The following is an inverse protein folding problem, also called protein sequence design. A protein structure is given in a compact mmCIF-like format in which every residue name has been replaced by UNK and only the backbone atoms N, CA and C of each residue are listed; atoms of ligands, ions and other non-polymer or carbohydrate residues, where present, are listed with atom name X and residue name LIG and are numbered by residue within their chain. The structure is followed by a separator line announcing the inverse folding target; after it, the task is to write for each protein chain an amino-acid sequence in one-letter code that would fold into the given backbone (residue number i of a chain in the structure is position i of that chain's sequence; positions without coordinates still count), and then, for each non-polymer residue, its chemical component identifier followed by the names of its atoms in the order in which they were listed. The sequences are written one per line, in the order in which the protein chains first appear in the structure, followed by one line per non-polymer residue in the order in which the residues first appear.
data_IF_444014710335
#
_entry.id   IF_444014710335
#
_cell.length_a   1.000
_cell.length_b   1.000
_cell.length_c   1.000
_cell.angle_alpha   90.00
_cell.angle_beta   90.00
_cell.angle_gamma   90.00
#
_symmetry.space_group_name_H-M   'P 1'
#
loop_
_entity.id
_entity.type
_entity.pdbx_description
1 polymer ?
#
# COMPACT_ATOMS: atom_id res chain seq x y z
N UNK A 1 1.39 44.19 -1.20
CA UNK A 1 0.89 42.91 0.21
C UNK A 1 0.78 41.91 -0.64
N UNK A 2 1.71 40.81 -0.04
CA UNK A 2 2.00 39.60 -1.04
C UNK A 2 1.30 38.69 0.08
N UNK A 3 0.42 37.74 -0.94
CA UNK A 3 -0.84 36.45 -0.19
C UNK A 3 0.52 35.43 0.44
N UNK A 4 0.17 34.53 1.59
CA UNK A 4 1.59 33.85 1.95
C UNK A 4 1.07 32.59 1.11
N UNK A 5 1.91 31.97 0.60
CA UNK A 5 2.30 30.68 -0.20
C UNK A 5 1.09 29.66 0.48
N UNK A 6 -0.18 28.49 0.37
CA UNK A 6 -0.45 27.66 0.96
C UNK A 6 0.34 26.71 1.11
N UNK A 7 1.36 26.30 0.81
CA UNK A 7 2.42 25.63 0.51
C UNK A 7 3.32 25.06 1.67
N UNK A 8 2.52 25.03 2.99
CA UNK A 8 3.13 24.66 4.63
C UNK A 8 1.69 23.31 5.14
N UNK A 9 1.53 22.63 4.23
CA UNK A 9 1.00 21.54 5.16
C UNK A 9 2.09 20.99 5.76
N UNK A 10 2.21 21.11 6.93
CA UNK A 10 3.47 20.27 8.14
C UNK A 10 3.29 18.80 7.57
N UNK A 11 4.31 18.04 6.99
CA UNK A 11 4.27 16.48 6.82
C UNK A 11 3.66 16.31 8.70
N UNK A 12 3.18 15.79 8.53
CA UNK A 12 2.40 14.75 9.83
C UNK A 12 3.33 13.78 9.62
N UNK A 13 4.06 13.51 10.75
CA UNK A 13 5.41 12.65 10.77
C UNK A 13 4.19 11.50 11.26
N UNK A 14 3.93 10.74 10.62
CA UNK A 14 3.11 9.71 10.29
C UNK A 14 3.94 8.47 11.10
N UNK A 15 3.38 8.45 12.24
CA UNK A 15 4.20 7.16 13.23
C UNK A 15 3.76 6.14 12.88
N UNK A 16 4.60 5.20 12.56
CA UNK A 16 4.71 3.77 11.35
C UNK A 16 3.83 3.04 12.45
N UNK A 17 3.23 2.19 11.71
CA UNK A 17 1.88 1.30 12.49
C UNK A 17 3.28 0.21 13.99
N UNK A 18 2.27 0.16 14.71
CA UNK A 18 3.02 -0.75 15.56
C UNK A 18 4.52 -0.40 15.74
N UNK A 19 5.19 0.52 15.61
CA UNK A 19 6.40 1.02 15.91
C UNK A 19 7.71 0.35 16.75
N UNK A 20 7.25 0.47 17.99
CA UNK A 20 7.96 0.05 19.41
C UNK A 20 8.07 -1.42 18.94
N UNK A 21 7.20 -2.28 19.01
CA UNK A 21 6.71 -3.23 18.52
C UNK A 21 7.78 -4.06 17.55
N UNK A 22 7.84 -3.65 16.40
CA UNK A 22 8.76 -3.80 15.45
C UNK A 22 9.89 -3.89 15.54
N UNK A 23 9.94 -2.47 16.43
CA UNK A 23 11.80 -2.39 16.65
C UNK A 23 12.45 -3.75 17.45
N UNK A 24 11.29 -3.79 18.41
CA UNK A 24 11.89 -4.88 20.05
C UNK A 24 11.59 -6.23 19.17
N UNK A 25 10.56 -6.54 18.18
CA UNK A 25 11.04 -7.94 17.63
C UNK A 25 12.05 -8.09 16.60
N UNK A 26 12.14 -6.99 15.80
CA UNK A 26 13.11 -7.03 14.75
C UNK A 26 14.50 -7.10 15.47
N UNK A 27 14.91 -6.45 17.08
CA UNK A 27 16.30 -6.34 17.43
C UNK A 27 17.43 -5.49 16.96
N UNK A 28 17.35 -5.17 15.76
CA UNK A 28 18.63 -4.71 15.18
C UNK A 28 19.66 -4.45 14.95
N UNK A 29 20.78 -4.44 15.16
CA UNK A 29 22.01 -4.43 15.82
C UNK A 29 22.99 -3.70 14.58
N UNK A 30 24.39 -2.82 14.67
CA UNK A 30 25.24 -2.33 13.57
C UNK A 30 25.35 -3.55 13.09
N UNK A 31 25.81 -3.69 11.76
CA UNK A 31 26.55 -4.88 10.76
C UNK A 31 25.78 -5.44 10.43
N UNK A 32 24.57 -5.42 10.56
CA UNK A 32 23.02 -6.62 10.01
C UNK A 32 22.58 -6.02 8.84
N UNK A 33 21.75 -6.69 8.09
CA UNK A 33 21.30 -6.46 6.80
C UNK A 33 20.10 -6.79 7.27
N UNK A 34 18.92 -5.77 6.68
CA UNK A 34 17.78 -5.33 6.71
C UNK A 34 16.95 -5.49 5.18
N UNK A 35 15.69 -6.06 5.14
CA UNK A 35 15.58 -6.34 3.86
C UNK A 35 13.38 -5.95 4.52
N UNK A 36 13.48 -4.40 3.68
CA UNK A 36 11.94 -3.66 3.95
C UNK A 36 11.52 -3.75 2.95
N UNK A 37 10.70 -4.68 2.62
CA UNK A 37 9.84 -5.60 1.59
C UNK A 37 8.65 -4.45 1.10
N UNK A 38 7.87 -3.32 2.19
CA UNK A 38 7.21 -2.49 1.74
C UNK A 38 7.34 -1.14 2.58
N UNK A 39 8.61 -0.70 1.76
CA UNK A 39 9.60 1.08 2.47
C UNK A 39 8.34 1.98 2.62
N UNK A 40 7.70 2.28 1.24
CA UNK A 40 6.30 3.34 1.37
C UNK A 40 7.13 4.86 1.71
N UNK A 41 6.48 5.66 2.63
CA UNK A 41 7.49 6.73 3.39
C UNK A 41 8.70 6.71 3.76
N UNK A 42 8.75 5.54 4.24
CA UNK A 42 10.43 5.36 5.17
C UNK A 42 10.06 5.23 6.45
N UNK A 43 8.93 5.54 6.88
CA UNK A 43 8.44 5.42 8.66
C UNK A 43 8.86 4.18 9.39
N UNK A 44 9.21 3.41 9.41
CA UNK A 44 9.88 1.92 9.69
C UNK A 44 11.53 1.74 9.26
N UNK A 45 11.59 2.57 8.52
CA UNK A 45 13.32 2.45 7.99
C UNK A 45 13.58 3.56 8.87
N UNK A 46 12.83 4.50 8.86
CA UNK A 46 13.86 5.56 9.62
C UNK A 46 14.18 4.76 10.93
N UNK A 47 13.56 4.15 11.57
CA UNK A 47 13.42 3.69 13.63
C UNK A 47 14.59 2.59 13.00
N UNK A 48 14.22 1.42 12.26
CA UNK A 48 15.25 0.37 12.02
C UNK A 48 16.52 0.90 11.90
N UNK A 49 17.08 1.90 10.59
CA UNK A 49 18.40 2.61 10.43
C UNK A 49 18.45 3.10 11.18
N UNK A 50 18.37 3.59 12.76
CA UNK A 50 18.91 4.57 13.58
C UNK A 50 19.49 3.33 14.31
N UNK A 51 18.53 2.08 14.58
CA UNK A 51 19.60 1.22 15.09
C UNK A 51 20.81 0.40 14.52
N UNK A 52 21.18 0.61 13.30
CA UNK A 52 21.80 -0.09 12.81
C UNK A 52 23.23 0.92 13.20
N UNK A 53 22.91 2.55 13.78
CA UNK A 53 23.92 3.05 13.81
C UNK A 53 25.13 3.13 12.94
N UNK A 54 24.82 3.41 11.72
CA UNK A 54 25.73 3.91 10.56
C UNK A 54 26.35 2.86 10.67
N UNK A 55 26.33 1.92 10.92
CA UNK A 55 27.34 0.30 10.05
C UNK A 55 26.12 -0.25 10.05
N UNK A 56 25.83 -0.79 8.74
CA UNK A 56 24.85 -2.07 7.98
C UNK A 56 24.66 -2.13 7.09
N UNK A 57 23.23 -2.58 6.45
CA UNK A 57 22.48 -2.93 4.71
C UNK A 57 21.47 -2.48 5.04
N UNK A 58 20.89 -1.86 4.22
CA UNK A 58 19.73 -1.44 4.26
C UNK A 58 18.81 -1.53 3.04
N UNK A 59 18.75 -2.91 2.66
CA UNK A 59 17.80 -2.92 1.21
C UNK A 59 16.09 -2.55 1.58
N UNK A 60 15.44 -2.06 0.67
CA UNK A 60 14.60 -1.10 0.65
C UNK A 60 13.42 -1.92 -0.87
N UNK A 61 12.93 -2.53 -0.77
CA UNK A 61 12.10 -3.04 -1.99
C UNK A 61 10.40 -2.07 -1.84
N UNK A 62 9.69 -1.76 -3.27
CA UNK A 62 8.45 -1.55 -3.39
C UNK A 62 8.34 -1.64 -4.80
N UNK A 63 7.10 -1.49 -5.07
CA UNK A 63 6.77 -1.73 -6.51
C UNK A 63 6.17 -0.13 -6.33
N UNK A 64 5.78 0.56 -5.84
CA UNK A 64 5.00 1.64 -5.95
C UNK A 64 6.50 2.71 -6.37
N UNK A 65 6.00 3.57 -8.07
CA UNK A 65 7.45 4.46 -7.92
C UNK A 65 7.50 5.73 -7.51
N UNK A 66 6.51 6.01 -6.83
CA UNK A 66 6.49 6.98 -6.01
C UNK A 66 7.47 7.23 -4.70
N UNK A 67 7.49 5.98 -3.83
CA UNK A 67 8.62 6.04 -3.07
C UNK A 67 9.87 6.36 -3.04
N UNK A 68 10.38 6.90 -4.35
CA UNK A 68 12.02 7.14 -4.94
C UNK A 68 12.41 8.35 -4.42
N UNK A 69 11.34 9.54 -4.20
CA UNK A 69 11.78 10.90 -3.19
C UNK A 69 12.17 10.45 -1.58
N UNK A 70 11.35 9.91 -1.27
CA UNK A 70 11.40 9.10 0.13
C UNK A 70 12.63 8.46 0.58
N UNK A 71 13.04 7.35 -0.55
CA UNK A 71 14.57 7.34 -0.09
C UNK A 71 15.54 7.78 -0.54
N UNK A 72 15.51 8.64 -1.36
CA UNK A 72 16.83 9.77 -1.34
C UNK A 72 16.61 10.59 -0.24
N UNK A 73 15.59 11.04 0.31
CA UNK A 73 15.42 11.83 1.87
C UNK A 73 16.44 10.64 2.64
N UNK A 74 16.19 9.35 2.57
CA UNK A 74 16.00 8.23 3.26
C UNK A 74 17.69 8.03 3.58
N UNK A 75 18.47 8.04 2.38
CA UNK A 75 19.73 7.88 1.78
C UNK A 75 20.53 8.86 2.10
N UNK A 76 20.02 10.12 2.00
CA UNK A 76 20.85 11.40 2.17
C UNK A 76 21.09 11.74 4.10
N UNK A 77 20.48 11.14 4.98
CA UNK A 77 20.03 11.00 6.52
C UNK A 77 20.77 10.16 6.96
N UNK A 78 21.19 8.70 6.30
CA UNK A 78 21.40 8.05 6.71
C UNK A 78 22.81 7.20 5.69
N UNK A 79 23.72 8.40 5.51
CA UNK A 79 24.58 7.72 4.15
C UNK A 79 25.46 7.17 4.79
N UNK A 80 26.33 6.77 5.96
CA UNK A 80 26.59 5.88 6.23
C UNK A 80 26.54 4.39 6.08
N UNK A 81 25.33 4.36 5.72
CA UNK A 81 24.89 2.56 5.53
C UNK A 81 24.76 2.55 4.13
N UNK A 82 25.31 1.07 3.67
CA UNK A 82 24.99 0.45 2.46
C UNK A 82 23.26 0.40 2.32
N UNK A 83 22.95 1.66 1.40
CA UNK A 83 21.34 1.80 1.56
C UNK A 83 21.16 0.98 -0.21
N UNK A 84 20.35 0.51 -0.38
CA UNK A 84 19.75 -0.05 -1.99
C UNK A 84 18.00 -0.06 -1.85
N UNK A 85 17.77 0.76 -3.19
CA UNK A 85 15.97 0.67 -3.52
C UNK A 85 15.91 -0.36 -4.46
N UNK A 86 15.39 -1.34 -4.41
CA UNK A 86 14.60 -2.09 -5.27
C UNK A 86 13.39 -2.10 -6.07
N UNK A 87 12.76 -1.53 -7.25
CA UNK A 87 11.86 -1.72 -7.51
C UNK A 87 11.10 -3.17 -7.91
N UNK A 88 9.81 -3.32 -7.43
CA UNK A 88 9.07 -4.53 -8.22
C UNK A 88 8.38 -5.03 -6.57
N UNK A 89 7.45 -6.31 -7.58
CA UNK A 89 6.98 -7.03 -6.49
C UNK A 89 8.00 -7.90 -5.44
N UNK A 90 7.71 -7.77 -3.94
CA UNK A 90 8.60 -7.99 -3.25
C UNK A 90 8.66 -9.77 -3.43
N UNK A 91 7.82 -10.71 -3.49
CA UNK A 91 8.20 -11.80 -3.66
C UNK A 91 9.57 -12.41 -4.79
N UNK A 92 9.25 -11.41 -5.99
CA UNK A 92 10.34 -11.58 -6.99
C UNK A 92 11.72 -11.12 -6.56
N UNK A 93 11.67 -10.19 -6.25
CA UNK A 93 12.74 -9.44 -5.38
C UNK A 93 13.66 -10.20 -4.58
N UNK A 94 13.29 -10.88 -3.61
CA UNK A 94 13.20 -11.58 -2.85
C UNK A 94 14.02 -13.15 -3.51
N UNK A 95 13.61 -13.62 -4.45
CA UNK A 95 13.71 -14.33 -4.67
C UNK A 95 14.74 -14.43 -5.56
N UNK A 96 15.24 -13.05 -6.13
CA UNK A 96 16.56 -12.26 -6.74
C UNK A 96 17.61 -12.74 -5.56
N UNK A 97 16.97 -11.85 -4.55
CA UNK A 97 18.18 -11.58 -4.07
C UNK A 97 18.76 -12.76 -3.11
N UNK A 98 18.04 -13.65 -3.03
CA UNK A 98 18.42 -15.17 -2.00
C UNK A 98 19.30 -15.83 -3.70
N UNK A 99 19.20 -15.66 -4.87
CA UNK A 99 19.68 -16.28 -5.70
C UNK A 99 20.91 -15.52 -5.89
N UNK A 100 21.44 -14.42 -5.86
CA UNK A 100 22.51 -13.90 -5.53
C UNK A 100 23.17 -13.90 -4.06
N UNK A 101 22.55 -14.64 -3.41
CA UNK A 101 23.23 -14.70 -2.09
C UNK A 101 23.18 -13.76 -1.09
N UNK A 102 22.17 -13.21 -0.86
CA UNK A 102 22.14 -11.90 0.01
C UNK A 102 21.34 -13.01 1.32
N UNK A 103 22.28 -12.61 1.94
CA UNK A 103 21.42 -13.42 3.23
C UNK A 103 21.23 -11.76 4.00
N UNK A 104 20.17 -12.03 4.97
CA UNK A 104 19.34 -10.81 5.85
C UNK A 104 19.22 -11.52 7.35
N UNK A 105 19.35 -10.62 8.05
CA UNK A 105 19.29 -10.51 9.86
C UNK A 105 17.74 -10.42 10.30
N UNK A 106 17.73 -9.37 9.09
CA UNK A 106 15.62 -8.84 9.70
C UNK A 106 15.41 -8.64 8.08
N UNK A 107 13.97 -9.04 8.51
CA UNK A 107 12.97 -8.83 7.28
C UNK A 107 11.54 -8.34 7.72
N UNK A 108 11.40 -6.97 7.14
CA UNK A 108 9.93 -6.35 6.97
C UNK A 108 8.97 -6.39 5.71
N UNK A 109 7.91 -6.71 6.71
CA UNK A 109 6.43 -6.47 5.94
C UNK A 109 5.11 -5.96 6.57
N UNK A 110 4.93 -4.87 6.11
CA UNK A 110 3.98 -3.76 6.36
C UNK A 110 3.21 -3.70 5.42
N UNK A 111 2.55 -5.07 5.62
CA UNK A 111 1.10 -5.33 3.98
C UNK A 111 0.19 -4.56 4.56
N UNK A 112 0.07 -3.73 3.18
CA UNK A 112 -1.55 -2.93 3.03
C UNK A 112 -1.22 -1.96 2.05
N UNK A 113 -2.12 -0.69 2.34
CA UNK A 113 -1.92 0.52 1.51
C UNK A 113 -1.14 1.71 2.29
N UNK A 114 -0.01 2.14 1.86
CA UNK A 114 0.54 3.75 2.04
C UNK A 114 -0.22 4.65 2.54
N UNK A 115 0.23 5.54 3.45
CA UNK A 115 -0.65 6.85 3.09
C UNK A 115 -0.34 7.81 2.18
N UNK A 116 1.11 7.34 1.48
CA UNK A 116 1.17 8.52 0.23
C UNK A 116 0.64 7.92 -0.80
N UNK A 117 -0.60 6.90 -0.89
CA UNK A 117 -1.38 6.17 -2.03
C UNK A 117 -2.74 6.99 -1.22
N UNK A 118 -3.25 6.80 -0.33
CA UNK A 118 -4.20 7.23 0.57
C UNK A 118 -4.90 8.48 0.26
N UNK A 119 -3.82 9.70 0.79
CA UNK A 119 -3.47 11.16 0.33
C UNK A 119 -3.55 11.54 -0.54
N UNK A 120 -3.43 11.12 -1.81
CA UNK A 120 -3.46 10.90 -3.24
C UNK A 120 -4.85 10.73 -3.72
N UNK A 121 -5.81 11.28 -3.86
CA UNK A 121 -7.05 11.04 -4.37
C UNK A 121 -7.22 10.30 -5.70
N UNK A 122 -6.16 10.67 -6.62
CA UNK A 122 -6.11 10.68 -8.26
C UNK A 122 -5.63 9.08 -8.45
N UNK A 123 -5.08 8.48 -7.07
CA UNK A 123 -4.96 7.22 -6.68
C UNK A 123 -6.26 5.99 -6.82
N UNK A 124 -7.38 6.21 -6.37
CA UNK A 124 -7.82 5.88 -6.35
C UNK A 124 -7.96 4.74 -5.01
N UNK A 125 -7.23 5.12 -4.44
CA UNK A 125 -7.26 4.34 -2.49
C UNK A 125 -8.35 4.47 -1.82
N UNK A 126 -8.88 5.81 -1.69
CA UNK A 126 -9.82 6.58 -1.01
C UNK A 126 -11.07 6.60 -1.17
N UNK A 127 -12.14 6.07 -0.28
CA UNK A 127 -13.93 6.56 -0.93
C UNK A 127 -14.25 7.53 0.09
N UNK A 128 -13.34 8.07 0.74
CA UNK A 128 -13.62 9.68 0.74
C UNK A 128 -14.38 10.72 0.03
N UNK A 129 -13.26 10.99 -1.18
CA UNK A 129 -14.16 11.58 -2.14
C UNK A 129 -14.28 10.48 -3.48
N UNK A 130 -15.09 11.47 -4.27
CA UNK A 130 -14.84 10.96 -5.46
C UNK A 130 -14.16 10.66 -6.67
N UNK A 131 -13.26 9.73 -6.84
CA UNK A 131 -12.35 9.35 -7.63
C UNK A 131 -12.73 7.98 -9.01
N UNK A 132 -11.16 8.64 -9.74
CA UNK A 132 -11.33 7.44 -10.84
C UNK A 132 -10.85 5.83 -10.26
N UNK A 133 -11.76 4.22 -10.57
CA UNK A 133 -11.23 3.25 -10.14
C UNK A 133 -9.94 2.85 -10.37
N UNK A 134 -9.06 3.39 -10.10
CA UNK A 134 -7.47 2.79 -10.77
C UNK A 134 -7.04 2.30 -9.53
N UNK A 135 -6.62 2.14 -8.55
CA UNK A 135 -6.11 1.77 -7.35
C UNK A 135 -4.55 0.90 -7.63
N UNK A 136 -3.59 1.53 -8.72
CA UNK A 136 -2.83 0.54 -9.15
C UNK A 136 -1.65 1.35 -8.17
N UNK A 137 -0.56 0.67 -7.31
CA UNK A 137 0.17 0.58 -6.70
C UNK A 137 1.29 1.10 -7.84
N UNK A 138 1.85 0.29 -8.77
CA UNK A 138 2.84 0.78 -10.14
C UNK A 138 1.63 1.18 -10.71
N UNK A 139 1.70 2.34 -11.41
CA UNK A 139 0.73 3.09 -12.51
C UNK A 139 1.18 2.42 -13.69
N UNK A 140 2.45 1.95 -13.98
CA UNK A 140 2.92 1.16 -15.30
C UNK A 140 1.80 -0.05 -15.28
N UNK A 141 1.65 -0.58 -14.40
CA UNK A 141 0.51 -2.03 -14.79
C UNK A 141 -0.66 -1.55 -15.46
N UNK A 142 -1.29 -2.79 -16.28
CA UNK A 142 -2.02 -2.37 -17.07
C UNK A 142 -3.36 -2.46 -16.45
N UNK A 143 -3.47 -3.18 -15.48
CA UNK A 143 -4.72 -3.54 -15.05
C UNK A 143 -4.98 -3.06 -14.15
N UNK A 144 -6.68 -1.80 -14.21
CA UNK A 144 -7.28 -1.04 -13.15
C UNK A 144 -7.88 -1.48 -12.40
N UNK A 145 -8.56 -1.45 -11.01
CA UNK A 145 -9.82 -1.28 -10.38
C UNK A 145 -11.14 -1.28 -11.55
N UNK A 146 -11.35 -0.34 -12.10
CA UNK A 146 -11.92 -0.25 -13.42
C UNK A 146 -12.26 -1.17 -13.89
N UNK A 147 -10.74 -2.13 -14.86
CA UNK A 147 -11.29 -3.31 -15.47
C UNK A 147 -11.74 -4.25 -15.02
N UNK A 148 -11.17 -4.57 -13.78
CA UNK A 148 -11.82 -5.53 -12.63
C UNK A 148 -13.44 -5.24 -12.29
N UNK A 149 -13.83 -4.46 -11.96
CA UNK A 149 -14.97 -4.04 -11.85
C UNK A 149 -16.17 -4.24 -13.50
N UNK A 150 -15.68 -3.44 -14.03
CA UNK A 150 -16.34 -3.53 -15.34
C UNK A 150 -16.23 -5.07 -16.44
N UNK A 151 -15.57 -6.14 -16.15
CA UNK A 151 -14.73 -6.58 -17.42
C UNK A 151 -15.03 -8.29 -16.75
N UNK A 152 -14.34 -8.01 -15.24
CA UNK A 152 -14.52 -9.16 -14.56
C UNK A 152 -15.97 -10.15 -14.48
N UNK A 153 -16.16 -11.49 -14.52
CA UNK A 153 -17.50 -12.11 -14.43
C UNK A 153 -18.36 -11.99 -12.87
N UNK A 154 -19.46 -12.05 -12.52
CA UNK A 154 -20.18 -12.15 -11.19
C UNK A 154 -19.28 -13.08 -10.46
N UNK A 155 -19.21 -14.37 -10.95
CA UNK A 155 -18.39 -15.31 -10.20
C UNK A 155 -16.82 -14.75 -10.06
N UNK A 156 -15.76 -14.30 -10.51
CA UNK A 156 -14.96 -13.80 -10.50
C UNK A 156 -15.07 -12.39 -9.32
N UNK A 157 -15.51 -11.56 -9.83
CA UNK A 157 -15.90 -10.95 -8.28
C UNK A 157 -16.03 -10.64 -7.03
N UNK A 158 -17.20 -12.01 -7.34
CA UNK A 158 -17.75 -12.28 -6.43
C UNK A 158 -16.60 -13.56 -5.41
N UNK A 159 -15.21 -14.11 -6.24
CA UNK A 159 -14.98 -14.94 -5.51
C UNK A 159 -13.43 -13.95 -4.80
N UNK A 160 -13.06 -12.56 -5.69
CA UNK A 160 -12.08 -11.27 -5.29
C UNK A 160 -12.72 -11.36 -3.77
N UNK A 161 -14.41 -10.34 -3.90
CA UNK A 161 -14.82 -9.65 -2.79
C UNK A 161 -14.92 -11.03 -1.84
N UNK A 162 -15.13 -12.41 -1.59
CA UNK A 162 -14.84 -12.71 -0.21
C UNK A 162 -13.59 -13.65 -0.15
N UNK A 163 -12.27 -13.73 -1.16
CA UNK A 163 -11.07 -14.13 -0.22
C UNK A 163 -10.00 -13.21 0.09
N UNK A 164 -10.90 -12.23 -0.75
CA UNK A 164 -9.68 -10.91 -0.03
C UNK A 164 -9.96 -9.78 0.46
N UNK A 165 -11.30 -9.32 0.39
CA UNK A 165 -12.27 -8.68 1.66
C UNK A 165 -12.74 -9.66 2.55
N UNK A 166 -12.65 -10.75 2.25
CA UNK A 166 -14.03 -11.94 3.76
C UNK A 166 -15.36 -11.42 3.90
N UNK A 167 -15.75 -10.73 2.65
CA UNK A 167 -17.11 -9.85 2.55
C UNK A 167 -17.90 -11.10 2.24
N UNK A 168 -19.04 -11.42 3.58
CA UNK A 168 -19.92 -12.09 3.37
C UNK A 168 -21.36 -12.03 2.57
N UNK A 169 -21.19 -10.67 2.22
CA UNK A 169 -22.50 -10.70 0.88
C UNK A 169 -21.92 -10.55 -0.21
N UNK A 170 -20.57 -11.44 -0.89
CA UNK A 170 -19.57 -11.50 -2.04
C UNK A 170 -20.74 -11.30 -3.51
N UNK A 171 -21.33 -12.33 -3.17
CA UNK A 171 -22.38 -12.72 -4.38
C UNK A 171 -23.34 -11.79 -4.73
N UNK A 172 -24.47 -11.23 -3.77
CA UNK A 172 -25.00 -9.85 -3.73
C UNK A 172 -24.63 -8.69 -4.43
N UNK A 173 -23.34 -8.54 -3.46
CA UNK A 173 -22.55 -7.75 -4.17
C UNK A 173 -22.13 -7.76 -5.65
N UNK A 174 -21.20 -8.25 -5.72
CA UNK A 174 -20.40 -8.96 -7.22
C UNK A 174 -22.34 -8.81 -8.82
N UNK A 175 -23.07 -9.69 -7.99
CA UNK A 175 -24.23 -9.34 -8.97
C UNK A 175 -24.94 -8.23 -9.23
N UNK A 176 -24.86 -7.38 -8.53
CA UNK A 176 -25.10 -5.77 -8.36
C UNK A 176 -24.47 -4.63 -9.33
N UNK A 177 -23.00 -4.72 -8.91
CA UNK A 177 -22.31 -4.82 -9.77
C UNK A 177 -22.51 -4.57 -11.21
N UNK A 178 -22.47 -6.07 -11.81
CA UNK A 178 -22.54 -6.36 -12.91
C UNK A 178 -23.75 -5.89 -13.52
N UNK A 179 -24.62 -5.52 -12.38
CA UNK A 179 -26.12 -4.96 -13.09
C UNK A 179 -26.10 -3.06 -13.22
N UNK A 180 -25.51 -2.67 -13.15
CA UNK A 180 -25.12 -1.14 -12.80
C UNK A 180 -23.92 -0.77 -13.70
N UNK A 181 -23.37 -1.72 -14.05
CA UNK A 181 -22.10 -0.85 -15.34
C UNK A 181 -22.66 -0.62 -16.34
N UNK A 182 -21.44 0.34 -16.78
CA UNK A 182 -20.38 0.55 -16.16
C UNK A 182 -20.40 1.54 -15.00
N UNK A 183 -19.12 0.86 -14.21
CA UNK A 183 -19.61 2.05 -12.97
C UNK A 183 -17.42 2.92 -13.38
N UNK A 184 -17.64 4.07 -13.00
CA UNK A 184 -16.50 4.88 -13.11
C UNK A 184 -15.74 5.15 -11.91
N UNK A 185 -16.40 5.76 -11.49
CA UNK A 185 -15.98 6.15 -10.15
C UNK A 185 -16.10 5.60 -8.36
N UNK A 186 -15.46 5.72 -7.59
CA UNK A 186 -15.52 5.40 -6.53
C UNK A 186 -16.72 5.65 -5.18
N UNK A 187 -17.45 6.54 -5.70
CA UNK A 187 -19.15 6.57 -5.23
C UNK A 187 -19.67 5.65 -5.79
N UNK A 188 -19.84 5.49 -7.55
CA UNK A 188 -20.86 4.71 -7.89
C UNK A 188 -20.42 3.23 -7.51
N UNK A 189 -19.25 2.81 -7.27
CA UNK A 189 -19.36 1.65 -6.55
C UNK A 189 -19.38 1.68 -4.90
N UNK A 190 -19.40 2.60 -4.37
CA UNK A 190 -19.59 2.21 -2.71
C UNK A 190 -21.68 2.47 -2.84
N UNK A 191 -22.27 3.32 -3.38
CA UNK A 191 -23.44 2.94 -3.79
C UNK A 191 -24.20 1.95 -4.15
N UNK A 192 -23.61 1.12 -4.82
CA UNK A 192 -23.71 0.07 -4.67
C UNK A 192 -23.81 -1.25 -3.94
N UNK A 193 -22.37 -1.26 -2.99
CA UNK A 193 -22.36 -2.00 -1.81
C UNK A 193 -22.91 -1.38 -0.55
N UNK A 194 -23.58 -0.23 -0.37
CA UNK A 194 -23.82 0.40 0.73
C UNK A 194 -25.53 -0.06 0.18
N UNK A 195 -26.10 -0.20 -0.83
CA UNK A 195 -27.25 0.05 -0.88
C UNK A 195 -27.41 -2.07 -1.30
N UNK A 196 -26.76 -2.64 -1.39
CA UNK A 196 -26.53 -4.12 -1.15
C UNK A 196 -26.58 -5.05 0.51
N UNK A 197 -25.85 -4.25 0.94
CA UNK A 197 -25.64 -4.76 1.90
C UNK A 197 -26.77 -3.86 2.66
N UNK A 198 -27.09 -3.03 3.06
CA UNK A 198 -28.39 -2.27 3.51
C UNK A 198 -29.95 -3.61 3.58
N UNK A 199 -30.22 -3.77 1.54
CA UNK A 199 -30.99 -4.64 1.17
C UNK A 199 -31.01 -5.94 1.89
N UNK A 200 -29.64 -6.33 1.93
CA UNK A 200 -29.19 -7.77 2.97
C UNK A 200 -28.97 -7.64 4.22
N UNK A 201 -29.26 -7.00 4.80
CA UNK A 201 -29.46 -6.98 6.58
C UNK A 201 -31.42 -6.73 6.73
N UNK A 202 -31.93 -5.71 5.66
CA UNK A 202 -33.62 -5.83 6.10
C UNK A 202 -33.80 -7.03 5.65
N UNK A 203 -33.07 -7.88 4.54
CA UNK A 203 -34.11 -9.40 4.47
C UNK A 203 -33.85 -10.00 5.45
N UNK A 204 -32.51 -10.58 6.44
CA UNK A 204 -32.23 -11.21 7.91
C UNK A 204 -33.15 -10.70 9.02
N UNK A 205 -34.07 -9.60 8.84
CA UNK A 205 -34.70 -9.21 10.21
C UNK A 205 -36.03 -9.67 9.90
N UNK A 206 -36.70 -10.55 8.68
CA UNK A 206 -37.79 -10.84 8.02
C UNK A 206 -37.86 -12.41 8.67
#
# INVERSE_FOLDING_TARGET
MMLPSVLQRRAIDHQPVLADEVRRLLAVRPGETIVDCTFGAGGHAKLLAADLNGNGRYIAIDRDPSVRPYFESFKRRYGSLQTRLLRGEFSLVLEQLATNGVEADAILLDLGVSSMQVDHPERGFSYATDVPLDMRMDRSAELTAADIVNDASERELADIFKRFGEERYARPIARRIVGRRPLTTSFELVDVVKRTTADEIGRAHV
#
